data_IF_222547769422
#
_entry.id   IF_222547769422
#
_cell.length_a   1.000
_cell.length_b   1.000
_cell.length_c   1.000
_cell.angle_alpha   90.00
_cell.angle_beta   90.00
_cell.angle_gamma   90.00
#
_symmetry.space_group_name_H-M   'P 1'
#
loop_
_entity.id
_entity.type
_entity.pdbx_description
1 polymer ?
#
# COMPACT_ATOMS: atom_id res chain seq x y z
N UNK A 1 10.44 -8.24 3.57
CA UNK A 1 11.61 -7.48 2.43
C UNK A 1 11.80 -6.31 2.68
N UNK A 2 11.24 -5.45 3.62
CA UNK A 2 11.32 -3.85 3.94
C UNK A 2 12.50 -3.97 4.63
N UNK A 3 13.38 -3.51 4.71
CA UNK A 3 14.26 -3.02 6.05
C UNK A 3 14.28 -2.24 6.53
N UNK A 4 14.69 -2.10 8.12
CA UNK A 4 14.77 -1.30 8.88
C UNK A 4 14.14 0.14 9.19
N UNK A 5 15.11 0.33 8.08
CA UNK A 5 14.79 2.20 7.89
C UNK A 5 13.68 2.91 7.00
N UNK A 6 13.30 1.64 6.11
CA UNK A 6 12.13 1.89 5.44
C UNK A 6 11.30 1.62 6.09
N UNK A 7 10.97 0.73 7.36
CA UNK A 7 9.75 0.42 7.55
C UNK A 7 9.80 1.50 9.21
N UNK A 8 10.92 2.27 9.66
CA UNK A 8 10.98 3.29 10.48
C UNK A 8 10.22 4.26 10.04
N UNK A 9 10.77 5.12 8.41
CA UNK A 9 10.30 5.82 7.94
C UNK A 9 9.05 6.14 7.14
N UNK A 10 8.54 4.52 6.90
CA UNK A 10 6.92 4.26 7.09
C UNK A 10 5.90 4.54 7.74
N UNK A 11 6.42 3.66 8.92
CA UNK A 11 5.41 4.04 10.11
C UNK A 11 5.12 5.33 10.42
N UNK A 12 6.67 6.81 10.68
CA UNK A 12 6.03 7.90 10.77
C UNK A 12 5.59 8.29 9.68
N UNK A 13 5.31 7.93 8.50
CA UNK A 13 4.20 8.63 7.31
C UNK A 13 2.69 8.16 8.10
N UNK A 14 2.98 6.90 8.27
CA UNK A 14 1.32 6.55 8.46
C UNK A 14 0.28 6.17 9.91
N UNK A 15 1.56 7.13 10.41
CA UNK A 15 1.02 8.03 11.86
C UNK A 15 0.28 9.52 10.96
N UNK A 16 0.78 10.16 10.25
CA UNK A 16 -0.24 10.97 9.30
C UNK A 16 -1.72 10.62 8.58
N UNK A 17 -1.72 9.30 8.51
CA UNK A 17 -3.18 9.00 7.68
C UNK A 17 -4.01 9.57 8.58
N UNK A 18 -5.19 10.37 7.69
CA UNK A 18 -6.66 10.98 8.54
C UNK A 18 -7.62 10.20 8.46
N UNK A 19 -7.66 8.75 7.59
CA UNK A 19 -8.87 7.83 7.68
C UNK A 19 -7.94 6.41 7.36
N UNK A 20 -8.63 5.44 8.45
CA UNK A 20 -8.53 4.16 7.71
C UNK A 20 -8.32 3.94 6.10
N UNK A 21 -7.53 3.12 5.49
CA UNK A 21 -7.23 2.77 4.12
C UNK A 21 -6.87 1.28 4.32
N UNK A 22 -7.23 0.82 3.05
CA UNK A 22 -7.13 -0.56 2.51
C UNK A 22 -6.49 -0.91 1.22
N UNK A 23 -5.12 -2.10 1.65
CA UNK A 23 -4.84 -2.48 0.55
C UNK A 23 -5.36 -3.79 -0.10
N UNK A 24 -5.76 -3.89 -1.40
CA UNK A 24 -6.38 -4.65 -1.60
C UNK A 24 -5.88 -5.15 -2.91
N UNK A 25 -5.01 -6.47 -2.67
CA UNK A 25 -3.70 -7.15 -4.23
C UNK A 25 -5.02 -7.92 -4.75
N UNK A 26 -4.41 -7.56 -5.94
CA UNK A 26 -4.85 -8.98 -7.03
C UNK A 26 -3.62 -9.52 -7.01
N UNK A 27 -3.36 -10.85 -7.05
CA UNK A 27 -2.43 -11.48 -6.89
C UNK A 27 -2.76 -12.76 -8.10
N UNK A 28 -1.89 -13.29 -8.86
CA UNK A 28 -1.00 -14.65 -9.40
C UNK A 28 -0.36 -15.63 -8.58
N UNK A 29 0.18 -16.32 -9.55
CA UNK A 29 1.05 -17.76 -8.87
C UNK A 29 2.46 -17.15 -8.71
N UNK A 30 2.74 -16.32 -8.91
CA UNK A 30 4.37 -15.77 -9.62
C UNK A 30 5.30 -15.43 -7.98
N UNK A 31 6.33 -15.27 -8.30
CA UNK A 31 7.06 -15.05 -7.06
C UNK A 31 6.88 -13.45 -6.92
N UNK A 32 6.78 -12.70 -8.12
CA UNK A 32 6.57 -11.45 -7.82
C UNK A 32 4.96 -11.24 -7.18
N UNK A 33 4.15 -11.83 -7.07
CA UNK A 33 2.78 -11.86 -6.16
C UNK A 33 2.98 -12.42 -4.78
N UNK A 34 3.96 -13.26 -4.93
CA UNK A 34 4.90 -12.96 -3.12
C UNK A 34 5.20 -12.37 -2.46
N UNK A 35 5.93 -11.64 -3.39
CA UNK A 35 6.88 -10.41 -3.03
C UNK A 35 5.66 -9.29 -2.69
N UNK A 36 4.60 -8.70 -3.59
CA UNK A 36 3.81 -7.97 -3.41
C UNK A 36 2.63 -8.77 -2.06
N UNK A 37 2.50 -9.81 -1.47
CA UNK A 37 1.58 -10.32 -0.82
C UNK A 37 2.40 -9.74 0.96
N UNK A 38 3.79 -9.94 0.82
CA UNK A 38 4.84 -9.83 1.96
C UNK A 38 4.91 -8.14 1.43
N UNK A 39 4.85 -7.88 0.94
CA UNK A 39 4.65 -5.59 1.19
C UNK A 39 4.01 -5.32 1.66
N UNK A 40 3.09 -5.72 1.25
CA UNK A 40 1.43 -5.58 1.49
C UNK A 40 1.06 -5.72 2.84
N UNK A 41 1.11 -7.29 3.37
CA UNK A 41 1.73 -7.50 4.75
C UNK A 41 2.38 -6.24 5.86
N UNK A 42 3.41 -6.48 5.61
CA UNK A 42 4.46 -5.48 6.09
C UNK A 42 4.49 -4.12 6.46
N UNK A 43 3.24 -3.33 5.13
CA UNK A 43 2.87 -2.55 5.70
C UNK A 43 1.56 -2.45 6.31
N UNK A 44 0.47 -3.15 6.13
CA UNK A 44 -0.55 -3.27 7.25
C UNK A 44 -0.30 -3.64 8.63
N UNK A 45 1.08 -4.32 8.91
CA UNK A 45 1.33 -4.34 10.02
C UNK A 45 1.75 -3.22 10.95
N UNK A 46 2.49 -1.84 10.18
CA UNK A 46 2.92 -0.86 10.90
C UNK A 46 2.19 -0.17 11.38
N UNK A 47 0.64 -0.18 11.13
CA UNK A 47 0.13 0.48 11.38
C UNK A 47 -1.82 0.05 11.78
N UNK A 48 -2.47 0.42 12.81
CA UNK A 48 -3.83 0.15 12.69
C UNK A 48 -4.83 0.40 12.05
N UNK A 49 -4.36 1.68 11.55
CA UNK A 49 -5.32 2.28 10.29
C UNK A 49 -5.22 1.91 8.69
N UNK A 50 -4.07 0.44 8.72
CA UNK A 50 -3.97 0.34 7.34
C UNK A 50 -4.24 -1.62 7.74
N UNK A 51 -5.23 -1.85 6.73
CA UNK A 51 -5.84 -3.11 6.26
C UNK A 51 -5.02 -3.83 5.06
N UNK A 52 -4.86 -5.33 5.06
CA UNK A 52 -4.39 -5.92 3.76
C UNK A 52 -5.87 -6.55 3.49
N UNK A 53 -6.12 -6.45 2.28
CA UNK A 53 -6.93 -7.60 1.39
C UNK A 53 -6.47 -8.18 0.32
N UNK A 54 -6.79 -9.53 -0.20
CA UNK A 54 -6.64 -10.57 -0.79
C UNK A 54 -7.38 -10.72 -2.31
N UNK A 55 -8.69 -10.07 -1.71
CA UNK A 55 -9.53 -10.78 -2.80
C UNK A 55 -9.88 -9.77 -3.88
N UNK A 56 -9.02 -8.99 -4.13
CA UNK A 56 -8.54 -7.80 -5.26
C UNK A 56 -8.80 -8.75 -6.81
N UNK A 57 -9.51 -8.12 -7.81
CA UNK A 57 -9.97 -8.53 -9.06
C UNK A 57 -9.74 -7.11 -10.22
N UNK A 58 -8.37 -6.75 -9.93
CA UNK A 58 -7.74 -5.83 -11.17
C UNK A 58 -6.96 -6.50 -12.03
N UNK A 59 -7.36 -6.20 -13.42
CA UNK A 59 -6.61 -6.51 -14.76
C UNK A 59 -5.77 -6.82 -14.85
N UNK A 60 -4.60 -6.23 -14.08
CA UNK A 60 -3.23 -6.16 -13.50
C UNK A 60 -3.02 -7.57 -12.43
N UNK A 61 -2.32 -8.40 -12.71
CA UNK A 61 -1.35 -9.16 -11.99
C UNK A 61 -0.05 -9.46 -12.16
N UNK A 62 0.66 -9.81 -10.75
CA UNK A 62 0.50 -8.93 -9.73
C UNK A 62 -0.16 -7.60 -9.57
N UNK A 63 -0.94 -7.24 -8.58
CA UNK A 63 -1.07 -5.30 -8.46
C UNK A 63 -1.41 -5.27 -7.21
N UNK A 64 -1.81 -4.44 -6.76
CA UNK A 64 -2.30 -3.61 -5.24
C UNK A 64 -3.16 -2.86 -5.14
N UNK A 65 -4.58 -2.20 -5.19
CA UNK A 65 -4.95 -0.83 -5.18
C UNK A 65 -5.10 -0.56 -4.02
N UNK A 66 -4.82 0.75 -3.59
CA UNK A 66 -4.86 1.61 -2.14
C UNK A 66 -6.12 2.21 -2.49
N UNK A 67 -7.21 1.69 -1.22
CA UNK A 67 -8.49 1.83 -1.20
C UNK A 67 -9.00 3.10 0.10
N UNK A 68 -9.82 3.89 0.73
CA UNK A 68 -10.22 4.58 2.08
C UNK A 68 -11.36 3.22 2.03
N UNK A 69 -10.66 2.94 3.59
CA UNK A 69 -11.54 1.70 3.94
C UNK A 69 -13.44 1.96 3.44
N UNK A 70 -13.63 0.89 3.42
CA UNK A 70 -15.13 0.20 2.50
C UNK A 70 -15.12 1.23 1.21
N UNK A 71 -14.46 1.67 0.43
CA UNK A 71 -14.55 2.25 -0.81
C UNK A 71 -14.24 1.43 -1.74
N UNK A 72 -13.96 1.76 -3.40
CA UNK A 72 -12.98 1.05 -4.18
C UNK A 72 -12.26 1.68 -4.29
N UNK A 73 -10.73 0.86 -4.60
CA UNK A 73 -9.66 1.30 -5.13
C UNK A 73 -9.38 2.56 -5.70
N UNK A 74 -8.68 3.61 -5.13
CA UNK A 74 -8.81 4.97 -6.05
C UNK A 74 -6.93 4.72 -7.19
N UNK A 75 -5.91 4.24 -6.71
CA UNK A 75 -4.54 3.90 -7.18
C UNK A 75 -4.18 3.08 -7.16
N UNK A 76 -3.57 2.36 -7.90
CA UNK A 76 -2.83 1.15 -8.30
C UNK A 76 -1.00 0.39 -8.45
N UNK A 77 -0.68 -0.05 -8.01
CA UNK A 77 0.60 -0.47 -7.90
C UNK A 77 0.89 -1.73 -9.23
N UNK A 78 0.78 -1.80 -10.21
CA UNK A 78 1.48 -3.30 -10.64
C UNK A 78 3.06 -3.83 -10.61
N UNK A 79 3.01 -4.32 -10.04
CA UNK A 79 4.22 -5.05 -9.48
C UNK A 79 5.35 -4.75 -8.30
N UNK A 80 5.88 -4.74 -7.91
CA UNK A 80 6.79 -3.49 -6.59
C UNK A 80 7.03 -2.32 -6.70
N UNK A 81 6.07 -1.36 -6.00
CA UNK A 81 6.73 0.15 -6.30
C UNK A 81 7.77 0.34 -5.18
N UNK A 82 9.37 -0.14 -5.99
CA UNK A 82 10.42 0.12 -4.93
C UNK A 82 11.65 1.12 -5.83
N UNK A 83 12.14 1.71 -4.47
CA UNK A 83 13.28 2.66 -5.11
C UNK A 83 12.72 4.15 -5.17
N UNK A 84 12.48 4.15 -6.82
CA UNK A 84 12.56 5.85 -6.76
C UNK A 84 10.69 5.96 -6.72
N UNK A 85 9.75 4.73 -6.70
CA UNK A 85 8.53 4.49 -6.67
C UNK A 85 8.13 4.60 -5.14
N UNK A 86 8.99 3.98 -4.00
CA UNK A 86 8.69 4.19 -3.27
C UNK A 86 8.13 5.62 -2.85
N UNK A 87 8.63 6.51 -3.09
CA UNK A 87 7.77 8.10 -2.47
C UNK A 87 6.53 8.41 -3.17
N UNK A 88 6.18 7.75 -4.72
CA UNK A 88 4.70 7.31 -5.22
C UNK A 88 3.89 6.75 -3.96
N UNK A 89 4.71 5.36 -3.56
CA UNK A 89 3.69 4.64 -2.44
C UNK A 89 2.92 5.37 -1.40
N UNK A 90 4.21 6.25 -0.20
CA UNK A 90 3.97 6.78 0.58
C UNK A 90 3.10 8.03 -0.08
N UNK A 91 3.15 8.57 -0.87
CA UNK A 91 2.02 9.40 -1.12
C UNK A 91 0.75 9.18 -1.64
N UNK A 92 0.32 8.40 -2.03
CA UNK A 92 -0.79 7.43 -2.08
C UNK A 92 -1.09 7.27 -1.35
N UNK A 93 -0.86 6.48 0.20
CA UNK A 93 -1.17 5.50 1.13
C UNK A 93 -1.13 7.47 1.79
N UNK A 94 -0.89 7.98 1.80
CA UNK A 94 -1.87 9.22 2.68
C UNK A 94 -2.45 9.84 2.00
N UNK A 95 -2.45 10.29 0.83
CA UNK A 95 -3.71 10.80 -0.14
C UNK A 95 -5.05 10.67 -0.12
N UNK A 96 -4.96 9.05 0.06
CA UNK A 96 -5.83 8.29 -0.13
C UNK A 96 -6.43 7.60 1.26
N UNK A 97 -6.00 8.29 2.09
CA UNK A 97 -6.02 8.52 3.40
C UNK A 97 -7.09 10.16 3.79
N UNK A 98 -6.76 11.11 2.78
CA UNK A 98 -7.34 12.08 3.21
C UNK A 98 -6.44 13.59 3.28
N UNK A 99 -5.36 13.07 3.85
CA UNK A 99 -3.55 13.76 3.83
C UNK A 99 -3.23 14.90 2.64
N UNK A 100 -4.28 16.16 2.71
CA UNK A 100 -4.13 17.16 2.32
C UNK A 100 -2.67 17.45 1.50
N UNK A 101 -2.40 17.37 0.35
CA UNK A 101 -1.61 17.36 -0.34
C UNK A 101 -0.26 18.78 -0.09
N UNK A 102 1.02 19.08 -0.10
CA UNK A 102 1.31 20.38 0.28
C UNK A 102 1.41 20.93 -1.19
N UNK A 103 1.20 22.06 -1.12
CA UNK A 103 1.33 22.77 -2.19
C UNK A 103 2.20 24.26 -1.69
#
# INVERSE_FOLDING_TARGET
MLDQNIKTQLKAYLERLESPIELVAALDESDKAAQIKELVTEIAELSDKVTARFDGNNTRHPSFGVAKAGEQPRVFFAGLPMGHEFTSLILALLQVSGYAPKV
#
